data_IF_066682379622
#
_entry.id   IF_066682379622
#
_cell.length_a   1.000
_cell.length_b   1.000
_cell.length_c   1.000
_cell.angle_alpha   90.00
_cell.angle_beta   90.00
_cell.angle_gamma   90.00
#
_symmetry.space_group_name_H-M   'P 1'
#
loop_
_entity.id
_entity.type
_entity.pdbx_description
1 polymer ?
#
# COMPACT_ATOMS: atom_id res chain seq x y z
N UNK A 1 6.75 -2.84 0.75
CA UNK A 1 5.78 -1.56 1.08
C UNK A 1 6.04 0.14 0.55
N UNK A 2 7.30 0.24 -0.05
CA UNK A 2 7.69 1.63 -0.59
C UNK A 2 7.58 1.49 -1.87
N UNK A 3 7.70 0.17 -2.45
CA UNK A 3 7.88 0.00 -3.89
C UNK A 3 6.85 0.46 -5.03
N UNK A 4 5.07 0.07 -4.52
CA UNK A 4 4.08 0.13 -5.02
C UNK A 4 3.47 1.53 -4.78
N UNK A 5 3.99 2.57 -4.05
CA UNK A 5 3.55 3.67 -4.11
C UNK A 5 3.68 4.90 -4.79
N UNK A 6 5.75 4.27 -4.86
CA UNK A 6 6.74 5.12 -5.56
C UNK A 6 6.04 5.14 -7.16
N UNK A 7 6.15 3.40 -7.27
CA UNK A 7 5.83 3.04 -8.95
C UNK A 7 4.62 4.10 -9.40
N UNK A 8 3.29 3.87 -8.57
CA UNK A 8 2.11 4.32 -8.60
C UNK A 8 2.76 6.44 -9.39
N UNK A 9 3.21 6.93 -8.05
CA UNK A 9 3.53 8.25 -8.27
C UNK A 9 4.61 8.51 -9.34
N UNK A 10 5.89 7.79 -9.81
CA UNK A 10 6.20 7.48 -10.94
C UNK A 10 5.38 7.84 -12.43
N UNK A 11 4.49 6.64 -12.32
CA UNK A 11 3.71 6.31 -13.33
C UNK A 11 2.70 7.95 -13.42
N UNK A 12 2.79 8.41 -12.49
CA UNK A 12 1.23 9.80 -12.75
C UNK A 12 1.80 10.69 -13.24
N UNK A 13 3.27 10.94 -13.16
CA UNK A 13 4.10 11.93 -13.66
C UNK A 13 4.44 11.63 -14.87
N UNK A 14 4.43 10.89 -15.55
CA UNK A 14 4.35 10.48 -16.94
C UNK A 14 2.88 10.62 -17.33
N UNK A 15 1.73 11.59 -17.19
CA UNK A 15 0.45 11.71 -17.55
C UNK A 15 0.35 13.20 -17.61
N UNK A 16 -0.55 13.89 -18.52
CA UNK A 16 -1.13 15.08 -18.53
C UNK A 16 -1.59 16.02 -17.45
N UNK A 17 -2.35 15.06 -16.48
CA UNK A 17 -3.10 15.53 -15.13
C UNK A 17 -2.06 15.88 -13.87
N UNK A 18 -1.03 15.33 -13.65
CA UNK A 18 -0.07 15.75 -12.94
C UNK A 18 -0.55 14.75 -11.06
N UNK A 19 -0.06 15.12 -10.24
CA UNK A 19 -0.84 14.52 -9.04
C UNK A 19 -1.18 15.45 -7.68
N UNK A 20 -2.93 15.32 -7.33
CA UNK A 20 -3.41 15.99 -6.99
C UNK A 20 -3.31 15.03 -5.24
N UNK A 21 -2.08 15.92 -4.45
CA UNK A 21 -1.74 15.58 -3.31
C UNK A 21 -2.96 15.69 -2.26
N UNK A 22 -3.51 14.78 -1.64
CA UNK A 22 -4.81 15.29 -0.56
C UNK A 22 -6.07 16.55 -1.52
N UNK A 23 -6.15 16.22 -2.56
CA UNK A 23 -6.93 17.53 -3.26
C UNK A 23 -6.72 18.74 -2.73
N UNK A 24 -5.35 18.96 -2.19
CA UNK A 24 -4.84 20.03 -1.59
C UNK A 24 -3.88 20.87 -2.09
N UNK A 25 -3.00 19.89 -2.68
CA UNK A 25 -1.53 20.87 -3.37
C UNK A 25 -1.53 20.06 -4.69
N UNK A 26 -1.58 20.47 -6.07
CA UNK A 26 -1.63 20.00 -7.10
C UNK A 26 0.01 19.85 -7.48
N UNK A 27 0.85 18.42 -7.35
CA UNK A 27 2.43 18.70 -8.15
C UNK A 27 1.52 18.57 -9.33
N UNK A 28 2.52 19.48 -10.25
CA UNK A 28 2.81 19.59 -11.99
C UNK A 28 3.22 18.39 -12.47
N UNK A 29 3.27 17.84 -13.35
CA UNK A 29 4.07 16.56 -14.06
C UNK A 29 5.15 17.44 -14.26
N UNK A 30 6.28 16.37 -14.16
CA UNK A 30 7.35 17.25 -14.43
C UNK A 30 8.39 16.01 -15.02
N UNK A 31 7.71 14.50 -15.37
CA UNK A 31 8.08 13.76 -16.90
C UNK A 31 7.24 14.08 -17.90
N UNK A 32 8.28 13.83 -19.05
CA UNK A 32 7.77 13.98 -20.42
C UNK A 32 6.60 12.60 -20.54
N UNK A 33 5.40 13.11 -21.65
CA UNK A 33 3.93 12.55 -21.96
C UNK A 33 4.76 11.35 -22.46
N UNK A 34 4.93 9.76 -21.76
CA UNK A 34 5.57 9.00 -23.25
C UNK A 34 4.41 7.73 -21.94
N UNK A 35 4.02 7.12 -23.09
CA UNK A 35 2.98 6.11 -22.92
C UNK A 35 3.42 4.84 -22.43
N UNK A 36 4.32 4.57 -23.12
CA UNK A 36 5.42 3.02 -22.49
C UNK A 36 5.77 3.04 -21.55
N UNK A 37 6.19 4.00 -20.71
CA UNK A 37 6.87 5.04 -19.60
C UNK A 37 5.49 4.73 -18.88
N UNK A 38 4.41 5.12 -18.50
CA UNK A 38 3.72 4.66 -18.16
C UNK A 38 2.99 3.56 -17.76
N UNK A 39 2.26 2.74 -19.34
CA UNK A 39 2.19 1.61 -19.25
C UNK A 39 3.33 0.38 -18.44
N UNK A 40 4.54 0.61 -18.07
CA UNK A 40 5.54 0.10 -17.55
C UNK A 40 5.19 0.24 -16.35
N UNK A 41 5.50 1.20 -15.76
CA UNK A 41 5.11 1.97 -14.40
C UNK A 41 3.77 1.32 -13.54
N UNK A 42 2.62 1.74 -14.60
CA UNK A 42 1.48 1.08 -14.33
C UNK A 42 1.16 -0.02 -13.88
N UNK A 43 1.86 -0.71 -14.79
CA UNK A 43 1.60 -2.42 -15.03
C UNK A 43 2.91 -3.25 -13.20
N UNK A 44 3.82 -2.32 -13.00
CA UNK A 44 4.17 -2.41 -11.57
C UNK A 44 3.38 -2.21 -10.82
N UNK A 45 2.73 -1.25 -10.61
CA UNK A 45 2.63 -0.87 -9.59
C UNK A 45 0.76 -2.07 -9.68
N UNK A 46 0.48 -2.26 -10.36
CA UNK A 46 -1.15 -2.88 -11.08
C UNK A 46 -0.63 -4.17 -9.94
N UNK A 47 0.71 -4.99 -10.26
CA UNK A 47 1.09 -6.54 -9.91
C UNK A 47 1.38 -6.18 -8.85
N UNK A 48 2.47 -5.27 -8.29
CA UNK A 48 2.72 -5.04 -7.40
C UNK A 48 1.77 -4.88 -5.88
N UNK A 49 0.31 -4.54 -6.41
CA UNK A 49 -1.01 -4.11 -5.35
C UNK A 49 -1.36 -5.46 -5.44
N UNK A 50 -1.48 -6.52 -6.18
CA UNK A 50 -2.36 -7.69 -6.16
C UNK A 50 -1.40 -8.71 -5.21
N UNK A 51 0.36 -8.41 -5.47
CA UNK A 51 0.91 -9.38 -4.51
C UNK A 51 0.84 -8.87 -3.53
N UNK A 52 0.66 -7.86 -3.34
CA UNK A 52 0.82 -6.85 -1.69
C UNK A 52 -0.57 -7.31 -0.88
N UNK A 53 -1.77 -7.30 -2.00
CA UNK A 53 -3.05 -7.76 -0.96
C UNK A 53 -3.00 -9.14 -0.75
N UNK A 54 -2.43 -9.90 -1.79
CA UNK A 54 -2.16 -11.93 -1.56
C UNK A 54 -1.25 -11.99 -0.22
N UNK A 55 -0.04 -11.20 0.13
CA UNK A 55 0.90 -11.26 0.86
C UNK A 55 -0.05 -10.79 2.56
N UNK A 56 -0.63 -9.44 2.19
CA UNK A 56 -1.62 -9.01 2.93
C UNK A 56 -2.66 -10.01 3.83
N UNK A 57 -3.71 -10.52 3.20
CA UNK A 57 -4.72 -11.67 3.33
C UNK A 57 -3.58 -13.13 3.87
N UNK A 58 -2.82 -13.67 2.78
CA UNK A 58 -1.96 -14.66 3.69
C UNK A 58 -1.51 -14.39 5.56
N UNK A 59 -0.82 -13.13 5.73
CA UNK A 59 -0.57 -12.59 7.06
C UNK A 59 -1.61 -12.49 7.72
N UNK A 60 -3.01 -11.97 7.06
CA UNK A 60 -3.81 -11.93 8.39
C UNK A 60 -4.87 -13.14 8.26
N UNK A 61 -4.40 -14.53 7.32
CA UNK A 61 -5.02 -15.48 7.70
C UNK A 61 -4.01 -16.42 8.43
N UNK A 62 -3.09 -16.56 8.42
CA UNK A 62 -2.00 -16.68 9.43
C UNK A 62 -2.18 -15.97 10.75
N UNK A 63 -2.47 -14.78 11.22
CA UNK A 63 -2.86 -14.13 12.28
C UNK A 63 -4.09 -14.81 13.16
N UNK A 64 -4.73 -15.03 12.40
CA UNK A 64 -6.48 -15.54 12.54
C UNK A 64 -6.24 -17.08 13.21
N UNK A 65 -5.25 -17.53 12.18
CA UNK A 65 -4.94 -19.30 13.00
C UNK A 65 -4.84 -19.41 14.05
N UNK A 66 -3.34 -18.68 14.02
CA UNK A 66 -2.75 -18.52 15.22
C UNK A 66 -3.71 -18.04 16.79
N UNK A 67 -4.65 -17.00 16.80
CA UNK A 67 -5.91 -16.94 17.31
C UNK A 67 -6.95 -18.15 17.70
N UNK A 68 -6.89 -18.84 16.79
CA UNK A 68 -7.49 -20.52 17.17
C UNK A 68 -6.76 -21.36 18.00
N UNK A 69 -4.94 -21.35 17.50
CA UNK A 69 -4.38 -22.07 18.35
C UNK A 69 -3.85 -21.28 19.98
N UNK A 70 -4.43 -20.33 19.78
CA UNK A 70 -4.42 -19.79 21.47
C UNK A 70 -2.83 -19.48 21.69
N UNK A 71 -2.21 -19.18 21.15
CA UNK A 71 -0.71 -19.32 21.57
C UNK A 71 -0.07 -17.44 21.68
N UNK A 72 -0.98 -16.56 21.56
CA UNK A 72 -0.88 -15.57 22.54
C UNK A 72 -0.36 -14.50 21.10
N UNK A 73 0.41 -14.95 19.80
CA UNK A 73 0.42 -14.33 18.87
C UNK A 73 -0.16 -13.36 18.17
N UNK A 74 -1.40 -13.65 18.47
CA UNK A 74 -2.46 -12.47 17.78
C UNK A 74 -2.77 -11.07 19.29
N UNK A 75 -2.36 -11.63 20.39
CA UNK A 75 -2.13 -11.15 21.60
C UNK A 75 -1.75 -9.66 21.42
N UNK A 76 -0.48 -10.12 21.22
CA UNK A 76 0.66 -9.12 20.40
C UNK A 76 0.54 -7.93 19.45
N UNK A 77 -0.50 -8.23 18.71
CA UNK A 77 -0.62 -7.54 17.84
C UNK A 77 -2.06 -6.09 18.04
N UNK A 78 -2.78 -6.70 19.04
CA UNK A 78 -3.45 -6.36 19.47
C UNK A 78 -3.43 -5.15 20.38
N UNK A 79 -4.01 -4.02 20.17
CA UNK A 79 -3.56 -2.70 21.38
C UNK A 79 -4.18 -3.30 22.83
N UNK A 80 -3.47 -3.57 23.60
CA UNK A 80 -3.16 -3.75 24.52
C UNK A 80 -4.30 -2.81 25.42
N UNK A 81 -5.35 -3.64 25.54
CA UNK A 81 -6.16 -2.97 26.85
C UNK A 81 -6.13 -2.48 27.88
N UNK A 82 -5.69 -1.22 27.95
CA UNK A 82 -5.02 -0.33 29.38
C UNK A 82 -6.21 -0.35 29.94
N UNK A 83 -6.38 -1.33 30.94
CA UNK A 83 -7.15 -1.51 32.49
C UNK A 83 -6.17 -0.65 33.01
N UNK A 84 -6.82 0.71 33.48
CA UNK A 84 -6.80 1.14 35.29
C UNK A 84 -6.74 3.09 34.48
N UNK A 85 -7.59 3.15 34.59
CA UNK A 85 -7.41 5.08 35.83
C UNK A 85 -8.53 5.15 35.67
N UNK A 86 -8.96 4.45 37.05
CA UNK A 86 -9.93 4.50 38.41
C UNK A 86 -9.18 6.04 39.05
#
# INVERSE_FOLDING_TARGET
MLAVPLAGYVASNFTQYGVKLFNAVLLPPWGPQDKAMYALFNGAHRTGAWLLVALVALHAAVGLWHLQRRDGVFARMWPARKEGAT
#
